data_IF_941805834384
#
_entry.id   IF_941805834384
#
_cell.length_a   1.000
_cell.length_b   1.000
_cell.length_c   1.000
_cell.angle_alpha   90.00
_cell.angle_beta   90.00
_cell.angle_gamma   90.00
#
_symmetry.space_group_name_H-M   'P 1'
#
loop_
_entity.id
_entity.type
_entity.pdbx_description
1 polymer ?
#
# COMPACT_ATOMS: atom_id res chain seq x y z
N UNK A 1 -7.85 18.21 11.74
CA UNK A 1 -8.26 17.47 11.24
C UNK A 1 -7.76 15.82 11.03
N UNK A 2 -8.77 14.81 11.23
CA UNK A 2 -8.55 13.25 11.26
C UNK A 2 -7.97 12.97 9.81
N UNK A 3 -7.23 12.86 9.26
CA UNK A 3 -7.15 11.84 8.07
C UNK A 3 -7.91 10.87 8.00
N UNK A 4 -8.76 10.40 6.97
CA UNK A 4 -9.46 9.30 7.17
C UNK A 4 -8.44 8.11 6.16
N UNK A 5 -8.36 7.13 6.97
CA UNK A 5 -7.64 6.15 6.16
C UNK A 5 -8.28 4.67 6.17
N UNK A 6 -8.03 3.96 4.86
CA UNK A 6 -8.93 2.86 4.53
C UNK A 6 -7.81 1.56 4.30
N UNK A 7 -7.72 0.46 4.75
CA UNK A 7 -7.24 -0.40 4.65
C UNK A 7 -7.64 -1.47 3.54
N UNK A 8 -6.70 -1.93 2.33
CA UNK A 8 -6.83 -2.62 1.10
C UNK A 8 -6.40 -3.75 1.57
N UNK A 9 -7.01 -4.88 1.74
CA UNK A 9 -6.12 -6.02 2.32
C UNK A 9 -6.62 -7.21 1.15
N UNK A 10 -5.65 -7.60 1.04
CA UNK A 10 -5.41 -9.00 0.09
C UNK A 10 -5.69 -10.00 0.81
N UNK A 11 -7.32 -10.95 1.26
CA UNK A 11 -7.22 -11.91 1.86
C UNK A 11 -6.20 -13.48 1.52
N UNK A 12 -5.79 -13.39 1.05
CA UNK A 12 -4.98 -14.33 0.32
C UNK A 12 -3.80 -14.53 0.64
N UNK A 13 -2.84 -13.15 1.05
CA UNK A 13 -1.51 -13.34 1.28
C UNK A 13 -0.62 -13.54 2.22
N UNK A 14 0.09 -14.33 1.80
CA UNK A 14 1.18 -14.88 3.30
C UNK A 14 0.55 -15.78 4.08
N UNK A 15 0.69 -15.62 5.04
CA UNK A 15 0.40 -16.84 6.39
C UNK A 15 -1.05 -17.08 6.88
N UNK A 16 -1.09 -15.23 7.26
CA UNK A 16 -2.07 -14.79 8.29
C UNK A 16 -3.25 -15.18 7.71
N UNK A 17 -3.99 -15.10 8.83
CA UNK A 17 -5.73 -15.61 7.83
C UNK A 17 -6.33 -14.45 8.17
N UNK A 18 -7.47 -14.04 7.74
CA UNK A 18 -8.10 -12.79 7.50
C UNK A 18 -8.36 -12.51 8.36
N UNK A 19 -8.98 -13.02 9.67
CA UNK A 19 -9.24 -12.51 11.23
C UNK A 19 -7.88 -12.28 11.74
N UNK A 20 -6.78 -12.59 11.53
CA UNK A 20 -5.37 -12.38 12.39
C UNK A 20 -5.13 -10.68 11.45
N UNK A 21 -5.25 -10.64 10.41
CA UNK A 21 -5.29 -9.45 9.57
C UNK A 21 -6.14 -8.76 10.26
N UNK A 22 -7.01 -8.67 10.41
CA UNK A 22 -8.16 -7.97 10.98
C UNK A 22 -7.63 -6.99 11.78
N UNK A 23 -7.05 -8.16 13.11
CA UNK A 23 -6.93 -7.47 14.69
C UNK A 23 -5.27 -6.31 14.09
N UNK A 24 -4.03 -7.47 13.43
CA UNK A 24 -3.28 -6.32 13.36
C UNK A 24 -4.01 -5.08 13.04
N UNK A 25 -4.78 -4.03 12.12
CA UNK A 25 -4.99 -3.35 11.21
C UNK A 25 -5.46 -2.60 13.26
N UNK A 26 -6.86 -3.26 13.38
CA UNK A 26 -7.65 -2.70 14.61
C UNK A 26 -6.69 -2.15 15.94
N UNK A 27 -5.16 -3.41 16.11
CA UNK A 27 -4.60 -2.60 16.75
C UNK A 27 -3.39 -2.03 16.38
N UNK A 28 -3.45 -0.58 15.28
CA UNK A 28 -2.74 0.06 14.77
C UNK A 28 -3.50 1.05 15.48
N UNK A 29 -4.53 1.90 15.36
CA UNK A 29 -5.35 2.75 16.59
C UNK A 29 -6.51 2.07 17.30
N UNK A 30 -6.11 1.58 18.52
CA UNK A 30 -7.18 0.97 19.08
C UNK A 30 -8.39 2.30 19.50
N UNK A 31 -8.28 3.34 19.47
CA UNK A 31 -9.12 4.09 19.45
C UNK A 31 -10.39 4.67 18.65
N UNK A 32 -9.56 4.10 17.20
CA UNK A 32 -10.83 3.94 16.14
C UNK A 32 -11.21 2.86 15.28
N UNK A 33 -12.39 3.06 14.48
CA UNK A 33 -12.85 1.84 13.80
C UNK A 33 -12.56 2.11 12.54
N UNK A 34 -11.44 0.91 12.13
CA UNK A 34 -10.97 1.24 10.92
C UNK A 34 -11.66 0.87 9.92
N UNK A 35 -11.49 1.39 8.38
CA UNK A 35 -12.39 0.92 7.31
C UNK A 35 -11.12 -0.15 6.63
N UNK A 36 -11.69 -1.11 6.91
CA UNK A 36 -11.14 -2.40 6.10
C UNK A 36 -11.71 -3.18 5.05
N UNK A 37 -10.95 -3.13 3.54
CA UNK A 37 -12.07 -3.60 2.32
C UNK A 37 -11.09 -4.72 2.22
N UNK A 38 -11.74 -5.46 1.77
CA UNK A 38 -11.19 -7.08 0.90
C UNK A 38 -11.36 -6.92 0.06
N UNK A 39 -10.40 -7.13 -1.13
CA UNK A 39 -10.61 -7.00 -2.02
C UNK A 39 -10.76 -8.46 -3.17
N UNK A 40 -11.45 -8.58 -4.14
CA UNK A 40 -11.49 -9.52 -4.48
C UNK A 40 -10.53 -10.15 -6.04
N UNK A 41 -9.63 -9.38 -6.19
CA UNK A 41 -8.34 -9.05 -7.65
C UNK A 41 -7.77 -8.46 -7.06
N UNK A 42 -6.25 -8.24 -7.64
CA UNK A 42 -5.72 -7.51 -7.64
C UNK A 42 -6.08 -5.88 -8.68
N UNK A 43 -7.02 -5.93 -9.71
CA UNK A 43 -7.92 -5.48 -10.78
C UNK A 43 -8.86 -4.37 -9.42
N UNK A 44 -9.36 -5.40 -9.09
CA UNK A 44 -10.15 -4.78 -8.03
C UNK A 44 -9.25 -3.55 -6.77
N UNK A 45 -8.46 -3.90 -6.13
CA UNK A 45 -7.85 -3.67 -5.77
C UNK A 45 -7.07 -2.60 -5.75
N UNK A 46 -6.51 -2.53 -7.29
CA UNK A 46 -6.23 -0.83 -7.68
C UNK A 46 -7.62 -0.01 -8.21
N UNK A 47 -8.70 0.02 -8.44
CA UNK A 47 -9.86 0.14 -8.58
C UNK A 47 -10.42 0.93 -7.32
N UNK A 48 -10.15 0.32 -6.16
CA UNK A 48 -10.81 0.95 -5.11
C UNK A 48 -9.33 1.76 -4.69
N UNK A 49 -8.31 1.34 -4.85
CA UNK A 49 -7.73 2.26 -3.81
C UNK A 49 -7.86 3.50 -4.99
N UNK A 50 -7.62 3.67 -6.30
CA UNK A 50 -7.81 4.75 -7.08
C UNK A 50 -9.21 5.79 -6.38
N UNK A 51 -9.97 4.97 -6.00
CA UNK A 51 -11.41 5.57 -5.73
C UNK A 51 -11.16 6.65 -4.56
N UNK A 52 -10.20 5.75 -3.40
CA UNK A 52 -10.26 6.41 -1.70
C UNK A 52 -9.13 7.57 -2.14
N UNK A 53 -8.30 7.18 -2.70
CA UNK A 53 -7.42 8.47 -3.41
C UNK A 53 -8.16 9.44 -3.59
N UNK A 54 -8.85 9.21 -5.01
CA UNK A 54 -9.52 10.46 -5.40
C UNK A 54 -10.04 11.13 -4.24
N UNK A 55 -10.73 10.08 -3.21
CA UNK A 55 -11.72 11.11 -2.12
C UNK A 55 -10.37 11.60 -0.43
N UNK A 56 -9.35 11.32 -1.15
CA UNK A 56 -8.41 11.78 0.01
C UNK A 56 -8.16 11.40 1.08
N UNK A 57 -8.57 9.86 0.88
CA UNK A 57 -8.21 9.10 2.13
C UNK A 57 -6.57 8.73 1.91
N UNK A 58 -5.69 8.60 3.25
CA UNK A 58 -4.89 7.58 3.09
C UNK A 58 -4.73 5.95 2.59
N UNK A 59 -4.42 5.64 1.58
CA UNK A 59 -4.60 3.98 1.21
C UNK A 59 -3.56 3.49 2.06
N UNK A 60 -4.03 2.27 2.55
CA UNK A 60 -2.84 1.66 3.79
C UNK A 60 -2.93 0.09 2.53
N UNK A 61 -2.04 -0.80 1.96
CA UNK A 61 -2.12 -1.74 1.10
C UNK A 61 -1.54 -2.38 1.73
N UNK A 62 -2.39 -3.72 1.94
CA UNK A 62 -2.09 -5.06 2.94
C UNK A 62 -1.75 -6.09 2.44
N UNK A 63 -0.51 -6.46 1.70
CA UNK A 63 -0.78 -7.73 1.14
C UNK A 63 0.79 -8.19 0.99
N UNK A 64 0.92 -8.34 -0.15
CA UNK A 64 2.24 -9.18 -0.84
C UNK A 64 2.74 -7.84 -1.27
N UNK A 65 4.05 -8.13 -2.15
CA UNK A 65 4.75 -7.08 -3.20
C UNK A 65 3.91 -6.84 -4.64
N UNK A 66 3.15 -8.00 -5.57
CA UNK A 66 2.37 -7.43 -6.60
C UNK A 66 1.47 -6.70 -5.79
N UNK A 67 0.62 -6.90 -5.02
CA UNK A 67 -0.50 -6.29 -4.33
C UNK A 67 -0.19 -4.97 -3.92
N UNK A 68 0.98 -4.40 -3.33
CA UNK A 68 1.55 -3.32 -3.15
C UNK A 68 1.86 -2.76 -3.59
N UNK A 69 2.22 -2.88 -5.15
CA UNK A 69 2.89 -2.53 -6.36
C UNK A 69 1.49 -2.14 -6.91
N UNK A 70 0.68 -3.26 -6.86
CA UNK A 70 -0.92 -2.80 -7.59
C UNK A 70 -1.03 -1.49 -7.19
N UNK A 71 -1.21 -1.01 -6.12
CA UNK A 71 -2.24 -0.07 -5.42
C UNK A 71 -0.77 1.25 -5.53
N UNK A 72 0.60 0.79 -5.14
CA UNK A 72 1.22 2.07 -5.49
C UNK A 72 1.15 2.91 -6.88
N UNK A 73 1.17 1.67 -8.28
CA UNK A 73 0.62 2.33 -9.23
C UNK A 73 -0.45 3.26 -9.09
N UNK A 74 -1.69 3.22 -8.63
CA UNK A 74 -2.33 3.97 -8.73
C UNK A 74 -1.94 5.46 -7.38
N UNK A 75 -0.72 5.04 -6.48
CA UNK A 75 -0.42 6.17 -5.78
C UNK A 75 0.25 7.53 -6.80
N UNK A 76 0.70 6.52 -7.56
CA UNK A 76 2.03 7.46 -8.19
C UNK A 76 0.69 8.19 -9.50
N UNK A 77 -0.13 7.65 -10.07
CA UNK A 77 -0.83 8.00 -10.89
C UNK A 77 -1.63 9.27 -10.14
N UNK A 78 -2.40 9.00 -9.25
CA UNK A 78 -2.60 10.04 -8.28
C UNK A 78 -1.93 11.55 -7.45
N UNK A 79 -0.56 10.91 -7.55
CA UNK A 79 0.34 12.29 -7.04
C UNK A 79 0.21 11.79 -5.34
N UNK A 80 -0.20 11.00 -5.04
CA UNK A 80 -0.65 10.66 -3.64
C UNK A 80 0.52 10.26 -2.48
N UNK A 81 -0.08 10.30 -1.32
CA UNK A 81 0.89 9.22 -0.42
C UNK A 81 -0.16 8.11 -0.22
N UNK A 82 0.63 6.97 0.02
CA UNK A 82 0.08 5.73 0.56
C UNK A 82 0.97 4.91 1.68
N UNK A 83 0.47 4.10 2.45
CA UNK A 83 1.02 3.35 3.21
C UNK A 83 1.01 1.70 2.66
N UNK A 84 1.60 0.65 3.48
CA UNK A 84 1.63 -0.25 3.35
C UNK A 84 1.93 -1.26 4.63
N UNK A 85 0.92 -2.09 4.62
CA UNK A 85 1.42 -3.77 5.46
C UNK A 85 1.65 -4.57 5.03
N UNK A 86 3.18 -4.71 4.96
CA UNK A 86 3.68 -6.26 4.36
C UNK A 86 2.99 -7.51 4.71
N UNK A 87 2.10 -8.03 4.27
CA UNK A 87 1.65 -9.27 4.61
C UNK A 87 1.86 -10.89 3.81
N UNK A 88 2.85 -10.14 2.84
CA UNK A 88 3.12 -11.13 1.67
C UNK A 88 4.50 -11.85 2.33
N UNK A 89 5.17 -12.72 1.30
CA UNK A 89 6.02 -13.88 2.38
C UNK A 89 7.06 -13.27 1.69
N UNK A 90 7.82 -12.64 0.48
CA UNK A 90 8.86 -11.88 -0.09
C UNK A 90 9.04 -10.24 0.72
N UNK A 91 8.11 -9.50 0.70
CA UNK A 91 8.09 -8.22 0.49
C UNK A 91 9.17 -7.43 0.16
N UNK A 92 9.78 -7.86 -0.66
CA UNK A 92 10.68 -7.14 -1.27
C UNK A 92 10.50 -5.52 -1.64
N UNK A 93 9.54 -5.28 -1.61
CA UNK A 93 9.43 -3.84 -2.12
C UNK A 93 9.27 -3.10 -0.84
N UNK A 94 8.70 -3.89 -0.01
CA UNK A 94 8.58 -3.33 1.42
C UNK A 94 9.94 -3.63 2.17
N UNK A 95 10.76 -4.47 1.88
CA UNK A 95 12.45 -4.20 2.54
C UNK A 95 13.02 -3.19 1.45
N UNK A 96 12.96 -2.85 0.38
CA UNK A 96 13.62 -1.30 0.20
C UNK A 96 13.62 -0.07 0.93
N UNK A 97 12.20 -0.34 1.64
CA UNK A 97 11.56 0.84 2.02
C UNK A 97 11.92 0.77 3.37
N UNK A 98 12.48 -0.09 4.13
CA UNK A 98 12.76 -0.69 5.60
C UNK A 98 11.58 -0.59 6.54
N UNK A 99 10.71 -1.53 5.53
CA UNK A 99 9.43 -1.55 5.83
C UNK A 99 8.66 -2.80 5.88
N UNK A 100 9.59 -3.91 6.12
CA UNK A 100 9.06 -5.32 5.58
C UNK A 100 8.96 -5.88 6.63
N UNK A 101 8.76 -5.34 8.00
CA UNK A 101 8.54 -6.14 9.16
C UNK A 101 7.13 -5.60 9.40
N UNK A 102 6.03 -5.94 10.07
CA UNK A 102 4.66 -5.27 10.40
C UNK A 102 5.08 -4.38 10.93
N UNK A 103 6.11 -4.46 12.26
CA UNK A 103 5.91 -3.61 13.47
C UNK A 103 6.34 -2.64 13.14
N UNK A 104 7.77 -2.20 11.84
CA UNK A 104 8.08 -1.22 11.00
C UNK A 104 7.10 -0.28 10.47
N UNK A 105 6.50 -1.46 9.94
CA UNK A 105 5.39 -0.90 8.68
C UNK A 105 4.02 -0.08 9.71
N UNK A 106 3.67 -0.53 10.55
CA UNK A 106 2.77 -0.25 11.71
C UNK A 106 3.06 1.25 12.40
N UNK A 107 4.77 1.33 13.18
CA UNK A 107 5.51 2.65 13.70
C UNK A 107 5.23 3.55 12.28
N UNK A 108 5.49 3.28 11.18
CA UNK A 108 5.51 4.10 10.09
C UNK A 108 4.08 5.05 9.84
N UNK A 109 2.68 4.13 10.22
CA UNK A 109 1.79 4.01 9.79
C UNK A 109 1.32 4.98 10.56
N UNK A 110 1.50 4.82 12.28
CA UNK A 110 1.34 5.64 13.48
C UNK A 110 2.24 7.17 13.35
N UNK A 111 2.83 6.99 12.71
CA UNK A 111 3.97 8.52 12.93
C UNK A 111 3.53 9.33 11.66
N UNK A 112 2.61 8.65 10.44
CA UNK A 112 2.90 9.45 9.17
C UNK A 112 4.39 9.77 8.56
N UNK A 113 4.66 8.86 8.65
CA UNK A 113 6.31 8.93 8.47
C UNK A 113 6.56 8.42 6.62
N UNK A 114 6.37 9.19 6.10
CA UNK A 114 6.33 9.15 5.06
C UNK A 114 7.89 9.69 4.17
N UNK A 115 8.19 8.50 3.24
CA UNK A 115 9.19 8.90 2.35
C UNK A 115 9.18 9.02 1.27
N UNK A 116 9.97 9.83 0.37
CA UNK A 116 9.70 10.01 -1.27
C UNK A 116 10.60 8.87 -1.49
N UNK A 117 9.59 8.50 -2.57
CA UNK A 117 10.76 7.52 -3.57
C UNK A 117 10.85 7.48 -4.38
N UNK A 118 12.17 6.73 -5.09
CA UNK A 118 12.15 6.84 -6.47
C UNK A 118 11.54 5.50 -6.81
N UNK A 119 10.60 5.96 -8.51
CA UNK A 119 10.17 4.69 -8.61
C UNK A 119 10.19 3.82 -10.09
N UNK A 120 10.43 2.93 -10.53
CA UNK A 120 10.46 2.33 -11.60
C UNK A 120 9.42 2.20 -12.72
N UNK A 121 8.91 2.80 -13.46
CA UNK A 121 8.03 2.69 -14.34
C UNK A 121 8.42 1.56 -15.34
N UNK A 122 7.80 0.59 -15.60
CA UNK A 122 7.57 -0.70 -16.35
C UNK A 122 6.99 -0.79 -17.33
N UNK A 123 6.58 -0.75 -18.76
CA UNK A 123 5.95 -0.78 -19.39
C UNK A 123 5.95 -1.70 -20.16
N UNK A 124 5.46 -2.49 -20.56
CA UNK A 124 5.71 -3.82 -21.75
C UNK A 124 4.83 -3.40 -22.90
N UNK A 125 5.83 -3.45 -24.37
CA UNK A 125 5.00 -3.67 -25.89
C UNK A 125 5.11 -5.06 -25.96
N UNK A 126 3.99 -5.68 -26.73
CA UNK A 126 4.31 -6.42 -26.96
C UNK A 126 3.79 -7.73 -26.34
N UNK A 127 3.14 -7.40 -25.09
CA UNK A 127 3.54 -8.27 -23.58
C UNK A 127 5.07 -8.56 -23.22
N UNK A 128 5.62 -7.38 -24.04
CA UNK A 128 7.12 -7.50 -23.12
C UNK A 128 7.63 -5.86 -22.85
N UNK A 129 8.19 -5.99 -21.98
CA UNK A 129 8.77 -4.68 -21.50
C UNK A 129 9.17 -3.84 -22.70
N UNK A 130 8.59 -2.67 -22.38
CA UNK A 130 8.52 -1.66 -23.64
C UNK A 130 9.92 -0.78 -22.97
N UNK A 131 9.20 -0.13 -21.98
CA UNK A 131 10.00 1.63 -21.13
C UNK A 131 9.47 1.07 -19.61
N UNK A 132 10.93 1.49 -19.63
CA UNK A 132 11.22 2.26 -18.24
C UNK A 132 11.32 3.19 -18.29
N UNK A 133 10.87 3.64 -16.92
CA UNK A 133 10.81 5.48 -16.41
C UNK A 133 11.19 5.32 -15.17
N UNK A 134 12.50 6.18 -14.83
CA UNK A 134 12.97 6.79 -13.49
C UNK A 134 12.67 7.97 -13.19
N UNK A 135 11.64 7.92 -11.87
CA UNK A 135 11.50 9.30 -11.50
C UNK A 135 12.24 9.91 -10.67
N UNK A 136 12.19 10.82 -10.80
CA UNK A 136 13.14 11.69 -9.36
C UNK A 136 12.37 11.32 -8.29
N UNK A 137 12.67 11.40 -7.35
CA UNK A 137 11.99 11.06 -5.82
C UNK A 137 10.93 12.44 -5.71
N UNK A 138 9.84 11.91 -5.42
CA UNK A 138 8.70 13.38 -5.40
C UNK A 138 8.65 13.46 -3.94
N UNK A 139 8.78 14.62 -3.51
CA UNK A 139 8.97 15.20 -2.17
C UNK A 139 7.73 15.30 -1.45
N UNK A 140 7.39 13.31 -0.99
CA UNK A 140 5.74 13.33 -0.48
C UNK A 140 5.99 14.21 1.02
N UNK A 141 4.91 14.78 1.50
CA UNK A 141 4.97 15.33 2.89
C UNK A 141 5.14 14.27 4.11
N UNK A 142 6.11 15.09 5.08
CA UNK A 142 6.52 14.71 6.07
C UNK A 142 5.83 15.00 6.95
#
# INVERSE_FOLDING_TARGET
>A
MKENIVYIVNPISGKLSKNKKIRVIENIDPSTKPEIIFSQSLEDAGKKAQEFMLKKYLVVACGGDGFINTIAQKAIDCACNMALLPFGRGNDFARSLDLNTLEKAIDAIRGRNFKSVRYLNVVFSDNNLSLIHISEPTRQSL
#
